data_IF_279324752277
#
_entry.id   IF_279324752277
#
_cell.length_a   1.000
_cell.length_b   1.000
_cell.length_c   1.000
_cell.angle_alpha   90.00
_cell.angle_beta   90.00
_cell.angle_gamma   90.00
#
_symmetry.space_group_name_H-M   'P 1'
#
loop_
_entity.id
_entity.type
_entity.pdbx_description
1 polymer ?
#
# COMPACT_ATOMS: atom_id res chain seq x y z
N UNK A 1 30.58 3.66 4.58
CA UNK A 1 29.58 3.43 5.75
C UNK A 1 31.21 2.41 7.04
N UNK A 2 31.30 3.25 7.51
CA UNK A 2 31.95 1.90 8.46
C UNK A 2 31.39 1.06 9.30
N UNK A 3 32.11 0.36 9.97
CA UNK A 3 31.76 -0.58 10.55
C UNK A 3 30.73 -0.58 11.65
N UNK A 4 31.25 0.70 12.59
CA UNK A 4 30.52 1.36 13.82
C UNK A 4 29.42 2.28 12.79
N UNK A 5 28.96 3.03 11.80
CA UNK A 5 27.55 3.34 11.70
C UNK A 5 26.84 1.91 11.42
N UNK A 6 27.30 1.16 10.79
CA UNK A 6 26.86 0.08 10.39
C UNK A 6 26.19 -0.57 11.48
N UNK A 7 26.94 -0.93 12.47
CA UNK A 7 26.62 -1.29 13.86
C UNK A 7 25.24 -0.45 14.67
N UNK A 8 25.70 0.75 14.87
CA UNK A 8 24.26 1.97 14.92
C UNK A 8 23.39 2.12 14.41
N UNK A 9 23.29 1.86 12.78
CA UNK A 9 22.35 1.66 11.69
C UNK A 9 21.36 0.81 12.09
N UNK A 10 22.23 -0.70 12.50
CA UNK A 10 21.19 -1.78 12.73
C UNK A 10 20.52 -1.80 14.24
N UNK A 11 21.11 -1.12 15.01
CA UNK A 11 20.86 -0.63 16.28
C UNK A 11 19.57 -0.17 16.39
N UNK A 12 19.97 1.11 16.02
CA UNK A 12 18.56 2.31 15.64
C UNK A 12 17.01 1.02 15.22
N UNK A 13 17.66 0.29 13.76
CA UNK A 13 16.20 -0.20 13.54
C UNK A 13 15.61 -0.86 14.36
N UNK A 14 16.34 -1.77 15.15
CA UNK A 14 15.60 -2.72 16.59
C UNK A 14 14.61 -1.81 17.31
N UNK A 15 15.11 -1.05 17.43
CA UNK A 15 14.71 0.46 18.30
C UNK A 15 13.28 0.87 17.94
N UNK A 16 13.86 1.45 16.45
CA UNK A 16 12.76 2.29 15.54
C UNK A 16 11.46 0.68 15.43
N UNK A 17 11.79 -0.47 15.23
CA UNK A 17 10.66 -1.16 14.52
C UNK A 17 10.00 -1.43 16.02
N UNK A 18 10.50 -1.68 17.27
CA UNK A 18 10.06 -1.70 18.86
C UNK A 18 9.24 -0.45 18.74
N UNK A 19 9.21 0.67 19.16
CA UNK A 19 8.54 1.70 19.34
C UNK A 19 7.49 2.17 18.45
N UNK A 20 7.89 1.78 16.72
CA UNK A 20 6.81 2.12 16.12
C UNK A 20 5.80 1.06 16.50
N UNK A 21 5.96 0.12 16.94
CA UNK A 21 4.72 -1.02 17.03
C UNK A 21 4.17 -0.33 18.21
N UNK A 22 4.71 0.62 19.46
CA UNK A 22 4.02 0.77 20.74
C UNK A 22 3.47 1.94 20.38
N UNK A 23 4.01 3.01 19.31
CA UNK A 23 3.34 3.97 18.75
C UNK A 23 2.07 3.94 18.07
N UNK A 24 2.29 3.48 17.11
CA UNK A 24 1.27 2.63 15.87
C UNK A 24 -0.13 2.45 16.56
N UNK A 25 0.21 1.42 17.73
CA UNK A 25 -0.87 0.66 18.44
C UNK A 25 -2.29 2.15 19.59
N UNK A 26 -1.52 3.35 19.34
CA UNK A 26 -1.81 4.19 20.16
C UNK A 26 -2.87 5.18 18.96
N UNK A 27 -2.54 5.27 18.11
CA UNK A 27 -3.03 5.52 16.90
C UNK A 27 -4.30 4.56 15.69
N UNK A 28 -4.28 3.29 16.79
CA UNK A 28 -5.25 2.32 15.63
C UNK A 28 -4.05 1.60 14.62
N UNK A 29 -3.34 1.97 14.44
CA UNK A 29 -2.67 1.09 13.24
C UNK A 29 -2.30 -0.18 13.74
N UNK A 30 -2.56 -1.23 12.88
CA UNK A 30 -2.02 -2.48 13.30
C UNK A 30 0.04 -2.68 12.01
N UNK A 31 0.32 -3.56 12.90
CA UNK A 31 2.16 -3.89 11.88
C UNK A 31 2.23 -5.47 11.14
N UNK A 32 3.26 -5.05 10.41
CA UNK A 32 3.31 -6.21 9.69
C UNK A 32 4.52 -5.95 9.39
N UNK A 33 5.88 -6.65 9.85
CA UNK A 33 7.08 -6.14 9.30
C UNK A 33 7.16 -5.07 9.41
N UNK A 34 7.84 -4.48 7.85
CA UNK A 34 7.91 -3.44 7.46
C UNK A 34 6.93 -2.09 6.89
N UNK A 35 5.64 -3.10 7.15
CA UNK A 35 4.17 -2.62 6.96
C UNK A 35 3.57 -2.22 8.37
N UNK A 36 2.82 -0.68 8.85
CA UNK A 36 2.34 -1.01 9.13
C UNK A 36 0.50 -0.71 8.66
N UNK A 37 -0.71 -0.71 8.57
CA UNK A 37 -2.03 -0.62 8.18
C UNK A 37 -2.92 -0.54 8.95
N UNK A 38 -4.05 0.10 8.41
CA UNK A 38 -5.30 0.45 9.14
C UNK A 38 -6.57 0.53 7.57
N UNK A 39 -8.05 -0.20 8.03
CA UNK A 39 -8.61 0.07 6.97
C UNK A 39 -9.88 1.26 8.34
N UNK A 40 -9.86 2.16 6.96
CA UNK A 40 -11.02 3.45 7.53
C UNK A 40 -11.85 3.93 6.52
N UNK A 41 -13.42 3.89 7.08
CA UNK A 41 -14.16 4.72 5.58
C UNK A 41 -14.00 3.62 4.24
N UNK A 42 -14.24 2.49 4.04
CA UNK A 42 -14.04 1.52 3.23
C UNK A 42 -12.50 1.44 2.28
N UNK A 43 -11.67 2.89 2.69
CA UNK A 43 -9.96 2.29 2.22
C UNK A 43 -8.81 1.30 3.03
N UNK A 44 -8.21 0.89 2.89
CA UNK A 44 -7.14 0.43 2.99
C UNK A 44 -6.17 1.32 2.79
N UNK A 45 -5.04 1.85 4.30
CA UNK A 45 -4.12 2.62 4.31
C UNK A 45 -2.71 1.89 4.53
N UNK A 46 -2.05 1.93 3.85
CA UNK A 46 -0.40 1.07 4.16
C UNK A 46 0.32 2.41 4.70
N UNK A 47 1.16 2.17 5.67
CA UNK A 47 2.87 3.07 5.44
C UNK A 47 3.66 1.82 5.76
N UNK A 48 4.35 1.77 4.54
CA UNK A 48 5.74 1.10 4.22
C UNK A 48 7.16 2.01 4.78
N UNK A 49 7.40 0.98 5.54
CA UNK A 49 8.90 1.62 5.88
C UNK A 49 9.81 0.69 5.21
N UNK A 50 10.71 0.43 4.35
CA UNK A 50 11.76 0.03 4.03
C UNK A 50 12.89 0.62 3.70
N UNK A 51 12.85 2.11 4.50
CA UNK A 51 14.50 2.14 4.69
C UNK A 51 14.04 3.05 6.43
N UNK A 52 15.03 3.98 6.88
CA UNK A 52 15.08 4.27 8.42
C UNK A 52 14.52 6.05 7.80
N UNK A 53 15.14 6.03 7.11
CA UNK A 53 15.23 7.28 6.35
C UNK A 53 13.65 8.53 6.52
N UNK A 54 12.58 7.06 6.09
CA UNK A 54 11.26 7.80 5.38
C UNK A 54 10.42 6.25 5.86
N UNK A 55 8.85 6.43 5.42
CA UNK A 55 7.74 6.14 5.61
C UNK A 55 7.12 6.88 4.47
N UNK A 56 6.24 5.74 3.67
CA UNK A 56 5.55 6.15 2.57
C UNK A 56 4.12 5.93 3.12
N UNK A 57 3.13 6.33 2.90
CA UNK A 57 2.09 6.77 2.86
C UNK A 57 0.98 6.13 1.63
N UNK A 58 0.51 5.21 1.49
CA UNK A 58 -0.06 4.81 0.13
C UNK A 58 -1.82 4.09 0.98
N UNK A 59 -2.39 4.24 -0.35
CA UNK A 59 -4.09 3.79 0.23
C UNK A 59 -4.50 3.59 -1.07
N UNK A 60 -5.71 2.48 -0.92
CA UNK A 60 -6.46 1.88 -1.58
C UNK A 60 -8.13 1.61 -1.74
N UNK A 61 -8.71 1.69 -2.55
CA UNK A 61 -10.42 1.08 -2.07
C UNK A 61 -10.02 0.07 -1.34
N UNK A 62 -10.59 -0.98 -0.75
CA UNK A 62 -10.50 -1.76 0.74
C UNK A 62 -10.93 -2.80 -0.63
N UNK A 63 -12.00 -2.89 -1.15
CA UNK A 63 -12.66 -3.51 -2.68
C UNK A 63 -11.80 -4.14 -3.29
N UNK A 64 -10.79 -3.20 -3.98
CA UNK A 64 -9.73 -3.72 -4.65
C UNK A 64 -9.40 -5.20 -5.18
N UNK A 65 -8.61 -5.78 -3.89
CA UNK A 65 -8.52 -6.39 -3.86
C UNK A 65 -9.09 -7.65 -3.20
N UNK A 66 -10.19 -7.86 -2.67
CA UNK A 66 -11.40 -8.87 -2.82
C UNK A 66 -11.86 -8.95 -4.47
N UNK A 67 -12.44 -8.02 -5.57
CA UNK A 67 -12.55 -8.04 -6.47
C UNK A 67 -11.10 -8.50 -7.75
N UNK A 68 -10.39 -8.27 -7.39
CA UNK A 68 -8.82 -8.97 -7.83
C UNK A 68 -8.42 -9.91 -7.51
N UNK A 69 -8.46 -10.70 -6.84
CA UNK A 69 -8.66 -11.77 -5.97
C UNK A 69 -9.52 -13.15 -6.49
N UNK A 70 -11.09 -12.27 -6.72
CA UNK A 70 -11.97 -12.70 -7.48
C UNK A 70 -11.71 -13.49 -9.13
N UNK A 71 -11.26 -12.57 -9.77
CA UNK A 71 -11.08 -12.55 -10.96
C UNK A 71 -9.98 -13.16 -11.35
N UNK A 72 -8.88 -13.31 -10.11
CA UNK A 72 -7.54 -13.75 -10.46
C UNK A 72 -7.37 -15.10 -10.09
N UNK A 73 -9.00 -15.92 -9.47
CA UNK A 73 -9.03 -17.29 -9.01
C UNK A 73 -8.48 -17.68 -7.93
N UNK A 74 -8.30 -16.81 -6.83
CA UNK A 74 -7.46 -17.13 -5.60
C UNK A 74 -8.33 -16.16 -4.28
N UNK A 75 -10.05 -16.85 -4.48
CA UNK A 75 -10.66 -16.16 -3.16
C UNK A 75 -10.30 -16.05 -1.72
N UNK A 76 -9.34 -17.21 -1.58
CA UNK A 76 -8.98 -17.54 -0.37
C UNK A 76 -8.22 -16.65 0.24
N UNK A 77 -7.34 -15.78 -0.70
CA UNK A 77 -6.54 -14.62 -0.03
C UNK A 77 -7.92 -13.72 0.73
N UNK A 78 -9.05 -13.58 0.25
CA UNK A 78 -9.76 -13.12 1.33
C UNK A 78 -10.22 -13.07 2.75
N UNK A 79 -10.08 -14.29 3.52
CA UNK A 79 -9.41 -14.90 4.63
C UNK A 79 -8.31 -14.44 5.05
N UNK A 80 -7.22 -14.33 4.29
CA UNK A 80 -5.74 -14.13 4.81
C UNK A 80 -5.66 -13.10 5.89
N UNK A 81 -4.79 -12.83 6.57
CA UNK A 81 -4.35 -11.59 7.39
C UNK A 81 -4.38 -10.41 6.46
N UNK A 82 -5.02 -9.09 7.20
CA UNK A 82 -5.27 -8.16 6.07
C UNK A 82 -4.15 -7.24 5.75
N UNK A 83 -3.07 -7.64 6.49
CA UNK A 83 -1.32 -7.17 5.68
C UNK A 83 -1.54 -7.50 4.68
N UNK A 84 -1.84 -8.92 4.15
CA UNK A 84 -1.92 -9.09 2.66
C UNK A 84 -2.01 -8.54 1.55
N UNK A 85 -3.06 -7.30 1.84
CA UNK A 85 -3.43 -6.25 1.30
C UNK A 85 -2.20 -5.36 0.88
N UNK A 86 -1.07 -5.02 2.11
CA UNK A 86 -0.37 -4.11 1.50
C UNK A 86 1.28 -4.77 1.21
N UNK A 87 0.93 -6.08 1.68
CA UNK A 87 2.12 -7.21 1.53
C UNK A 87 2.37 -8.60 0.45
N UNK A 88 1.31 -8.56 -0.25
CA UNK A 88 0.71 -9.67 -0.69
C UNK A 88 1.74 -9.69 -1.84
N UNK A 89 2.43 -10.71 -2.66
CA UNK A 89 2.68 -10.32 -4.23
C UNK A 89 1.35 -10.47 -5.29
N UNK A 90 0.07 -10.60 -4.54
CA UNK A 90 -1.34 -10.95 -5.51
C UNK A 90 -2.13 -9.73 -5.06
N UNK A 91 -0.96 -8.78 -4.38
CA UNK A 91 -2.34 -7.64 -3.79
C UNK A 91 -1.93 -6.67 -4.87
N UNK A 92 -3.29 -6.17 -5.34
CA UNK A 92 -3.62 -4.91 -6.18
C UNK A 92 -2.17 -3.82 -5.41
N UNK A 93 -1.45 -2.81 -6.42
CA UNK A 93 -0.35 -2.30 -6.01
C UNK A 93 -1.46 -0.81 -5.06
N UNK A 94 -0.63 -0.01 -3.70
CA UNK A 94 -1.70 1.02 -3.25
C UNK A 94 -0.94 2.13 -4.15
N UNK A 95 -2.10 3.44 -3.86
CA UNK A 95 -1.62 4.75 -4.77
C UNK A 95 -0.90 5.41 -3.51
N UNK A 96 0.28 6.03 -3.78
CA UNK A 96 1.50 6.78 -2.88
C UNK A 96 0.55 8.28 -3.18
N UNK A 97 -0.02 8.36 -1.42
CA UNK A 97 -0.37 9.57 -1.27
C UNK A 97 1.03 10.81 -0.88
N UNK A 98 1.76 10.59 -0.14
CA UNK A 98 2.85 11.07 0.38
C UNK A 98 3.98 10.16 1.36
N UNK A 99 5.03 11.18 1.33
CA UNK A 99 6.08 10.49 2.48
C UNK A 99 6.66 11.12 2.96
N UNK A 100 7.19 10.67 4.41
CA UNK A 100 7.60 11.25 5.73
C UNK A 100 9.19 10.89 5.89
N UNK A 101 9.87 12.06 5.89
CA UNK A 101 11.15 11.62 6.57
C UNK A 101 10.92 11.36 8.31
N UNK A 102 11.62 10.30 8.78
CA UNK A 102 11.77 10.14 10.40
C UNK A 102 12.93 10.40 10.82
N UNK A 103 13.92 9.55 10.21
CA UNK A 103 15.04 9.84 10.48
C UNK A 103 16.48 10.51 9.66
N UNK A 104 17.10 11.36 10.54
CA UNK A 104 18.32 11.70 9.67
C UNK A 104 19.62 11.09 9.76
N UNK A 105 19.75 10.10 8.55
CA UNK A 105 21.34 9.17 8.90
C UNK A 105 22.41 9.00 9.11
N UNK A 106 22.65 10.90 9.02
CA UNK A 106 23.46 11.39 9.26
C UNK A 106 23.43 11.82 10.63
N UNK A 107 22.95 11.49 11.36
CA UNK A 107 22.99 11.79 13.05
C UNK A 107 22.80 10.11 13.41
N UNK A 108 22.62 8.84 13.21
CA UNK A 108 22.24 7.89 13.91
C UNK A 108 22.64 7.58 15.42
N UNK A 109 24.06 7.85 15.69
CA UNK A 109 24.71 7.59 16.89
C UNK A 109 23.91 8.20 18.21
N UNK A 110 23.13 9.36 17.34
CA UNK A 110 22.52 10.65 18.49
C UNK A 110 21.09 10.13 19.10
N UNK A 111 20.33 8.89 18.37
CA UNK A 111 18.88 8.79 18.62
C UNK A 111 19.37 7.75 19.87
N UNK A 112 17.91 8.68 21.34
CA UNK A 112 17.95 7.57 22.12
C UNK A 112 16.47 6.93 22.12
N UNK A 113 16.14 5.97 22.42
CA UNK A 113 14.64 5.10 22.66
C UNK A 113 13.49 6.63 22.34
N UNK A 114 13.42 7.43 23.52
CA UNK A 114 12.85 8.64 23.89
C UNK A 114 12.74 9.45 22.32
N UNK A 115 13.57 9.87 21.86
CA UNK A 115 14.43 10.36 20.41
C UNK A 115 12.97 9.94 19.35
N UNK A 116 13.17 8.52 19.87
CA UNK A 116 12.79 7.76 18.54
C UNK A 116 11.43 7.51 18.44
N UNK A 117 10.59 7.64 19.65
CA UNK A 117 8.82 7.41 20.27
C UNK A 117 8.96 8.78 19.76
N UNK A 118 9.13 9.90 20.15
CA UNK A 118 8.71 11.09 19.67
C UNK A 118 8.73 11.32 18.48
N UNK A 119 9.77 10.91 17.79
CA UNK A 119 9.77 11.18 16.16
C UNK A 119 8.42 10.04 15.32
N UNK A 120 8.46 8.90 16.13
CA UNK A 120 7.07 8.44 15.90
C UNK A 120 6.03 8.73 16.06
N UNK A 121 5.71 9.37 17.07
CA UNK A 121 4.33 10.21 17.46
C UNK A 121 4.19 11.30 16.87
N UNK A 122 5.22 12.23 16.61
CA UNK A 122 5.16 12.87 15.24
C UNK A 122 4.62 12.77 14.01
N UNK A 123 5.52 11.62 13.49
CA UNK A 123 5.34 11.06 12.17
C UNK A 123 3.32 10.72 11.97
N UNK A 124 3.35 9.67 13.11
CA UNK A 124 1.50 9.43 13.07
C UNK A 124 0.97 10.72 13.13
N UNK A 125 0.74 11.65 13.98
CA UNK A 125 0.05 12.58 14.07
C UNK A 125 -0.36 13.02 12.97
N UNK A 126 0.68 13.60 11.88
CA UNK A 126 0.91 14.08 10.79
C UNK A 126 0.02 13.18 10.13
N UNK A 127 0.55 12.05 9.65
CA UNK A 127 -0.15 10.68 8.83
C UNK A 127 -1.53 11.31 9.12
N UNK A 128 -2.19 11.11 10.25
CA UNK A 128 -3.64 10.99 10.80
C UNK A 128 -4.36 12.54 10.25
N UNK A 129 -3.38 13.55 10.37
CA UNK A 129 -4.05 14.32 9.55
C UNK A 129 -3.97 14.55 8.71
N UNK A 130 -3.43 14.18 7.60
CA UNK A 130 -3.28 13.73 6.15
C UNK A 130 -4.48 13.10 5.77
N UNK A 131 -4.44 11.71 6.25
CA UNK A 131 -5.66 10.75 6.08
C UNK A 131 -7.27 11.73 6.45
N UNK A 132 -7.13 12.42 7.70
CA UNK A 132 -8.08 13.16 7.73
C UNK A 132 -8.85 13.99 6.14
N UNK A 133 -7.52 14.61 6.03
CA UNK A 133 -8.33 15.69 4.77
C UNK A 133 -8.37 14.76 3.45
N UNK A 134 -7.58 13.70 3.44
CA UNK A 134 -7.51 13.12 2.32
C UNK A 134 -9.08 12.49 2.19
N UNK A 135 -9.66 11.86 3.02
CA UNK A 135 -11.03 11.02 3.18
C UNK A 135 -11.97 12.53 3.38
N UNK A 136 -11.73 13.49 3.82
CA UNK A 136 -12.74 14.91 3.45
C UNK A 136 -13.03 15.14 1.84
N UNK A 137 -12.35 15.16 0.61
CA UNK A 137 -11.88 15.14 -0.09
C UNK A 137 -12.30 13.77 -0.83
N UNK A 138 -12.05 12.43 -0.64
CA UNK A 138 -12.18 11.56 -0.87
C UNK A 138 -13.35 10.01 -0.30
N UNK A 139 -14.28 10.83 -0.19
CA UNK A 139 -15.28 10.62 0.87
C UNK A 139 -16.10 9.06 0.24
N UNK A 140 -15.96 8.75 -0.56
CA UNK A 140 -16.57 7.67 -1.99
C UNK A 140 -14.98 6.56 -2.08
N UNK A 141 -14.70 5.89 -1.44
CA UNK A 141 -13.75 4.71 -2.20
C UNK A 141 -14.30 4.35 -3.57
N UNK A 142 -15.73 3.99 -3.85
CA UNK A 142 -16.30 3.48 -5.02
C UNK A 142 -16.00 4.19 -6.09
N UNK A 143 -15.89 5.27 -6.08
CA UNK A 143 -15.38 6.43 -7.61
C UNK A 143 -13.60 6.71 -6.96
N UNK A 144 -13.26 6.28 -5.92
CA UNK A 144 -11.85 6.84 -6.54
C UNK A 144 -11.13 6.63 -7.37
N UNK A 145 -10.89 8.03 -7.78
CA UNK A 145 -9.76 8.00 -9.00
C UNK A 145 -8.57 8.27 -8.93
N UNK A 146 -7.35 8.29 -8.91
CA UNK A 146 -6.22 8.66 -8.53
C UNK A 146 -6.07 9.65 -9.44
N UNK A 147 -5.22 11.06 -9.36
CA UNK A 147 -4.75 11.83 -10.16
C UNK A 147 -3.27 11.13 -10.42
N UNK A 148 -3.03 10.63 -10.88
CA UNK A 148 -1.50 10.22 -11.53
C UNK A 148 -1.38 8.92 -12.04
N UNK A 149 0.30 8.42 -12.09
CA UNK A 149 0.46 7.04 -12.50
C UNK A 149 -0.15 5.84 -11.19
N UNK A 150 -1.36 4.84 -11.94
CA UNK A 150 -1.37 4.20 -11.12
C UNK A 150 -1.41 2.39 -11.39
N UNK A 151 -1.29 1.74 -10.71
CA UNK A 151 -1.15 0.62 -11.36
C UNK A 151 -1.96 -0.19 -12.53
N UNK A 152 -1.76 -0.47 -13.50
CA UNK A 152 -3.10 -0.97 -14.75
C UNK A 152 -3.92 -1.75 -14.44
N UNK A 153 -3.49 -2.61 -13.23
CA UNK A 153 -4.51 -3.80 -12.31
C UNK A 153 -5.34 -2.36 -11.69
N UNK A 154 -5.34 -1.60 -11.07
CA UNK A 154 -5.97 -0.84 -10.45
C UNK A 154 -7.30 -0.28 -11.30
N UNK A 155 -6.40 0.38 -11.92
CA UNK A 155 -7.37 0.85 -13.45
C UNK A 155 -8.74 0.05 -13.76
N UNK A 156 -8.44 -0.97 -14.18
CA UNK A 156 -9.16 -2.01 -14.60
C UNK A 156 -9.89 -2.53 -13.42
N UNK A 157 -9.73 -2.80 -12.61
CA UNK A 157 -10.63 -3.17 -11.22
C UNK A 157 -11.55 -2.05 -10.95
N UNK A 158 -11.08 -1.01 -11.04
CA UNK A 158 -12.32 0.21 -10.83
C UNK A 158 -13.25 0.35 -11.60
N UNK A 159 -12.68 0.18 -13.00
CA UNK A 159 -13.89 0.23 -14.50
C UNK A 159 -14.31 -1.10 -14.18
N UNK A 160 -14.10 -2.00 -14.15
CA UNK A 160 -14.88 -3.32 -13.57
C UNK A 160 -15.91 -3.23 -12.27
N UNK A 161 -15.21 -2.46 -11.68
CA UNK A 161 -16.10 -2.20 -10.52
C UNK A 161 -17.28 -1.36 -10.09
N UNK A 162 -17.12 -0.28 -11.40
CA UNK A 162 -18.20 0.67 -11.95
C UNK A 162 -19.06 -0.34 -12.96
N UNK A 163 -18.87 -1.47 -13.31
CA UNK A 163 -19.97 -2.22 -14.07
C UNK A 163 -19.03 -1.26 -16.10
N UNK A 164 -18.45 -1.04 -16.05
CA UNK A 164 -17.60 -0.69 -17.14
C UNK A 164 -16.42 -1.69 -17.63
N UNK A 165 -17.62 -2.98 -17.78
CA UNK A 165 -16.69 -3.94 -18.67
C UNK A 165 -16.30 -3.77 -19.61
N UNK A 166 -16.58 -3.08 -20.85
CA UNK A 166 -16.33 -2.83 -21.95
C UNK A 166 -15.18 -1.63 -21.80
N UNK A 167 -14.90 -0.91 -21.16
CA UNK A 167 -14.12 0.70 -21.61
C UNK A 167 -12.67 -0.08 -20.26
N UNK A 168 -12.69 -1.26 -19.68
CA UNK A 168 -11.78 -2.37 -19.21
C UNK A 168 -11.30 -3.03 -20.05
N UNK A 169 -11.96 -3.49 -21.11
CA UNK A 169 -11.62 -4.47 -22.59
C UNK A 169 -10.84 -3.64 -23.48
N UNK A 170 -11.32 -2.40 -23.66
CA UNK A 170 -10.54 -1.71 -24.50
C UNK A 170 -9.35 -0.98 -23.97
N UNK A 171 -9.16 -0.82 -22.54
CA UNK A 171 -7.64 -0.58 -22.10
C UNK A 171 -6.91 -1.52 -22.11
N UNK A 172 -7.28 -3.17 -21.59
CA UNK A 172 -6.75 -4.62 -22.07
C UNK A 172 -5.72 -3.99 -23.75
N UNK A 173 -7.25 -3.97 -24.68
CA UNK A 173 -6.56 -4.03 -25.69
C UNK A 173 -5.37 -2.81 -26.33
N UNK A 174 -5.34 -2.11 -25.69
CA UNK A 174 -4.69 -0.92 -26.01
C UNK A 174 -3.15 -0.75 -25.14
N UNK A 175 -2.91 -1.78 -23.62
CA UNK A 175 -1.89 -2.15 -22.88
C UNK A 175 -1.55 -3.34 -23.79
N UNK A 176 -1.62 -3.64 -24.53
CA UNK A 176 -1.37 -5.05 -25.37
C UNK A 176 -0.60 -4.94 -26.47
N UNK A 177 -1.49 -3.83 -27.35
CA UNK A 177 -1.35 -3.22 -28.54
C UNK A 177 0.07 -2.09 -28.61
N UNK A 178 0.84 -1.49 -27.24
CA UNK A 178 1.39 -1.10 -26.41
C UNK A 178 2.76 -1.95 -26.31
N UNK A 179 2.43 -3.24 -25.76
CA UNK A 179 3.11 -4.18 -24.78
C UNK A 179 3.41 -3.77 -23.82
N UNK A 180 2.58 -3.10 -22.94
CA UNK A 180 2.51 -2.94 -21.69
C UNK A 180 2.03 -4.30 -21.00
N UNK A 181 2.57 -4.85 -19.82
CA UNK A 181 3.06 -5.94 -19.42
C UNK A 181 1.99 -5.93 -18.57
N UNK A 182 0.68 -7.12 -17.86
CA UNK A 182 -0.05 -7.01 -17.12
C UNK A 182 0.71 -7.03 -15.76
N UNK A 183 1.84 -7.70 -15.65
CA UNK A 183 2.67 -7.16 -14.05
C UNK A 183 2.15 -8.57 -13.55
N UNK A 184 1.47 -9.42 -13.47
CA UNK A 184 1.06 -10.83 -12.87
C UNK A 184 0.84 -12.20 -14.08
N UNK A 185 0.92 -13.33 -13.23
CA UNK A 185 0.80 -14.27 -14.25
C UNK A 185 0.77 -15.79 -13.25
N UNK A 186 -0.65 -16.35 -13.32
CA UNK A 186 -0.83 -17.20 -13.01
C UNK A 186 -0.89 -18.21 -13.59
N UNK A 187 -1.46 -19.70 -13.39
CA UNK A 187 -1.44 -21.05 -14.12
C UNK A 187 -2.19 -20.73 -15.43
N UNK A 188 -3.27 -19.87 -15.81
CA UNK A 188 -4.13 -19.70 -16.47
C UNK A 188 -4.03 -18.88 -17.74
N UNK A 189 -2.38 -17.96 -17.84
CA UNK A 189 -1.64 -17.23 -18.52
C UNK A 189 -1.37 -16.07 -17.59
N UNK A 190 -1.87 -14.80 -17.80
CA UNK A 190 -1.58 -13.44 -17.74
C UNK A 190 -2.42 -12.50 -17.03
N UNK A 191 -2.27 -11.43 -16.06
CA UNK A 191 -3.42 -11.33 -15.49
C UNK A 191 -4.72 -10.18 -16.34
N UNK A 192 -4.41 -10.25 -17.63
CA UNK A 192 -5.23 -9.56 -18.97
C UNK A 192 -5.79 -10.63 -19.25
N UNK A 193 -5.57 -11.97 -19.86
CA UNK A 193 -6.24 -13.46 -19.45
C UNK A 193 -7.07 -13.15 -18.85
N UNK A 194 -7.07 -13.54 -17.47
CA UNK A 194 -8.01 -13.46 -16.16
C UNK A 194 -9.06 -12.24 -16.56
N UNK A 195 -8.97 -10.98 -16.68
CA UNK A 195 -10.11 -10.29 -16.51
C UNK A 195 -10.54 -10.17 -17.60
N UNK A 196 -10.00 -10.37 -18.61
CA UNK A 196 -10.81 -10.91 -20.23
C UNK A 196 -11.90 -11.87 -20.19
N UNK A 197 -11.62 -12.94 -19.55
CA UNK A 197 -13.00 -14.14 -19.63
C UNK A 197 -13.48 -13.25 -18.05
N UNK A 198 -13.10 -12.83 -17.03
CA UNK A 198 -14.29 -12.67 -16.12
C UNK A 198 -15.47 -11.51 -16.87
N UNK A 199 -14.62 -10.67 -17.37
CA UNK A 199 -15.68 -9.27 -18.67
C UNK A 199 -16.69 -9.99 -19.34
N UNK A 200 -16.11 -11.56 -19.82
CA UNK A 200 -17.13 -12.06 -20.89
C UNK A 200 -18.18 -13.38 -20.40
N UNK A 201 -18.61 -13.12 -19.25
CA UNK A 201 -19.43 -14.38 -18.72
C UNK A 201 -20.40 -13.57 -18.90
#
# INVERSE_FOLDING_TARGET
>A
MTREESKARNALEKVSNKCRKQVAKKFGWKQSGYLNWRIDSGYYFSLCHLVLEQVELSVKPYFIDDLWWDIFEMPENKQAPKSLRGNGAFAVSDVKLKEYAVFDTAKIPVYTEDDVIARWESTFSTVEADIAHFLSENPNPDSFCPSGRTNRIYDLMMDIHSGNTKQALERIEYFKSHNFGSGYEGPKGDAYGYIERWCKK
#
